data_IF_495135850384
#
_entry.id   IF_495135850384
#
_cell.length_a   1.000
_cell.length_b   1.000
_cell.length_c   1.000
_cell.angle_alpha   90.00
_cell.angle_beta   90.00
_cell.angle_gamma   90.00
#
_symmetry.space_group_name_H-M   'P 1'
#
loop_
_entity.id
_entity.type
_entity.pdbx_description
1 polymer ?
#
# COMPACT_ATOMS: atom_id res chain seq x y z
N UNK A 1 0.81 -64.92 13.63
CA UNK A 1 0.32 -64.14 12.99
C UNK A 1 -0.34 -62.66 13.42
N UNK A 2 -1.58 -63.15 13.88
CA UNK A 2 -2.39 -61.82 14.02
C UNK A 2 -1.89 -60.58 15.39
N UNK A 3 -1.27 -61.58 16.28
CA UNK A 3 -0.52 -60.71 17.29
C UNK A 3 0.72 -59.46 16.75
N UNK A 4 1.49 -60.22 16.09
CA UNK A 4 2.26 -59.33 15.23
C UNK A 4 2.03 -57.94 14.64
N UNK A 5 0.86 -58.30 13.94
CA UNK A 5 0.18 -57.68 12.96
C UNK A 5 -0.25 -56.20 13.52
N UNK A 6 -0.56 -56.76 15.25
CA UNK A 6 -1.56 -55.61 15.79
C UNK A 6 -0.51 -55.13 16.44
N UNK A 7 0.87 -55.64 17.01
CA UNK A 7 1.94 -54.96 17.64
C UNK A 7 2.66 -53.76 16.48
N UNK A 8 2.51 -54.41 15.11
CA UNK A 8 3.28 -53.40 14.41
C UNK A 8 2.16 -52.29 14.14
N UNK A 9 0.78 -52.61 13.50
CA UNK A 9 -0.14 -51.33 13.58
C UNK A 9 0.04 -50.50 14.57
N UNK A 10 -0.13 -50.91 16.30
CA UNK A 10 0.35 -49.90 17.15
C UNK A 10 1.42 -49.13 17.64
N UNK A 11 2.53 -50.00 16.97
CA UNK A 11 3.63 -49.15 17.09
C UNK A 11 3.90 -47.99 16.37
N UNK A 12 3.46 -48.14 14.56
CA UNK A 12 2.96 -47.12 13.81
C UNK A 12 2.14 -46.30 13.82
N UNK A 13 1.00 -46.37 14.65
CA UNK A 13 -0.10 -45.77 14.39
C UNK A 13 0.46 -44.81 16.53
N UNK A 14 1.77 -45.34 16.90
CA UNK A 14 1.59 -44.33 18.40
C UNK A 14 3.08 -43.29 17.22
N UNK A 15 3.82 -43.80 16.50
CA UNK A 15 5.19 -43.11 15.52
C UNK A 15 4.47 -42.09 14.54
N UNK A 16 3.07 -42.11 14.42
CA UNK A 16 2.55 -41.35 13.17
C UNK A 16 1.93 -40.20 14.25
N UNK A 17 1.14 -40.71 15.37
CA UNK A 17 0.97 -39.34 16.83
C UNK A 17 1.88 -38.91 17.20
N UNK A 18 2.90 -39.61 17.47
CA UNK A 18 4.15 -38.75 17.76
C UNK A 18 5.01 -37.62 17.21
N UNK A 19 4.69 -38.17 15.16
CA UNK A 19 4.75 -37.44 14.20
C UNK A 19 4.28 -35.92 14.45
N UNK A 20 2.93 -36.19 13.92
CA UNK A 20 1.74 -34.94 14.32
C UNK A 20 1.88 -34.54 15.55
N UNK A 21 2.45 -34.59 16.76
CA UNK A 21 2.44 -33.68 17.87
C UNK A 21 3.57 -32.94 17.41
N UNK A 22 4.54 -33.63 17.28
CA UNK A 22 5.79 -32.37 17.09
C UNK A 22 6.13 -31.93 15.93
N UNK A 23 5.26 -31.87 15.08
CA UNK A 23 4.86 -30.90 13.82
C UNK A 23 4.23 -29.56 14.42
N UNK A 24 2.88 -30.02 14.91
CA UNK A 24 2.28 -29.38 15.76
C UNK A 24 2.69 -28.19 16.34
N UNK A 25 3.57 -28.69 17.70
CA UNK A 25 4.63 -28.20 18.49
C UNK A 25 5.46 -27.14 17.29
N UNK A 26 6.11 -27.76 16.29
CA UNK A 26 6.92 -27.12 15.94
C UNK A 26 6.29 -25.84 15.15
N UNK A 27 5.46 -26.09 14.75
CA UNK A 27 4.54 -24.98 13.68
C UNK A 27 3.89 -23.93 15.06
N UNK A 28 3.63 -24.53 15.99
CA UNK A 28 2.82 -23.36 17.21
C UNK A 28 4.07 -22.54 17.50
N UNK A 29 5.29 -22.90 17.79
CA UNK A 29 7.14 -22.17 17.86
C UNK A 29 6.90 -21.07 17.05
N UNK A 30 6.82 -22.28 15.77
CA UNK A 30 7.43 -20.93 14.58
C UNK A 30 6.12 -19.65 14.58
N UNK A 31 5.08 -19.97 14.42
CA UNK A 31 4.10 -19.00 14.45
C UNK A 31 4.49 -17.69 15.65
N UNK A 32 4.50 -18.18 16.63
CA UNK A 32 4.85 -17.81 17.35
C UNK A 32 6.19 -16.28 17.85
N UNK A 33 7.49 -17.07 16.95
CA UNK A 33 8.28 -16.38 16.92
C UNK A 33 8.21 -15.54 15.10
N UNK A 34 7.09 -15.81 14.50
CA UNK A 34 7.31 -14.80 14.22
C UNK A 34 6.12 -13.75 14.37
N UNK A 35 5.36 -13.93 15.20
CA UNK A 35 4.40 -13.02 15.74
C UNK A 35 5.71 -11.91 17.09
N UNK A 36 6.64 -12.40 17.17
CA UNK A 36 7.82 -11.83 18.40
C UNK A 36 8.22 -11.11 17.27
N UNK A 37 8.83 -11.31 16.09
CA UNK A 37 9.40 -10.54 14.86
C UNK A 37 8.84 -9.47 14.62
N UNK A 38 7.67 -9.95 13.87
CA UNK A 38 6.58 -8.30 13.68
C UNK A 38 6.80 -7.33 14.51
N UNK A 39 6.15 -7.83 16.40
CA UNK A 39 6.08 -6.75 16.97
C UNK A 39 7.36 -5.85 17.17
N UNK A 40 8.32 -6.56 17.14
CA UNK A 40 10.02 -5.66 17.62
C UNK A 40 10.61 -5.48 16.40
N UNK A 41 9.71 -5.75 14.85
CA UNK A 41 10.47 -4.61 13.97
C UNK A 41 9.51 -3.74 14.09
N UNK A 42 8.56 -3.81 14.17
CA UNK A 42 7.47 -2.50 14.01
C UNK A 42 7.62 -1.11 15.13
N UNK A 43 8.08 -2.08 16.10
CA UNK A 43 8.36 -0.95 17.18
C UNK A 43 9.77 -0.25 16.78
N UNK A 44 10.64 -0.86 16.40
CA UNK A 44 11.79 0.02 16.22
C UNK A 44 11.75 0.71 14.76
N UNK A 45 10.77 0.96 13.51
CA UNK A 45 10.89 1.78 12.96
C UNK A 45 10.42 2.90 13.02
N UNK A 46 11.51 4.09 13.10
CA UNK A 46 11.31 5.38 13.53
C UNK A 46 9.85 6.26 12.83
N UNK A 47 9.27 6.90 13.16
CA UNK A 47 8.34 8.35 12.27
C UNK A 47 7.11 7.42 11.80
N UNK A 48 6.29 6.00 12.39
CA UNK A 48 5.21 5.59 12.68
C UNK A 48 4.36 5.66 13.46
N UNK A 49 3.30 6.66 13.02
CA UNK A 49 2.11 6.74 13.94
C UNK A 49 1.81 5.60 14.76
N UNK A 50 0.93 5.79 15.84
CA UNK A 50 0.22 4.41 16.68
C UNK A 50 -0.56 3.63 16.09
N UNK A 51 -1.50 4.08 15.04
CA UNK A 51 -2.48 3.84 14.17
C UNK A 51 -1.83 2.56 13.03
N UNK A 52 -0.91 3.38 12.52
CA UNK A 52 0.36 2.77 11.22
C UNK A 52 1.25 2.01 11.94
N UNK A 53 1.73 1.96 13.28
CA UNK A 53 1.69 0.32 14.30
C UNK A 53 1.24 -0.69 14.17
N UNK A 54 0.08 -0.53 14.67
CA UNK A 54 -1.11 -0.99 14.72
C UNK A 54 -1.44 -2.24 13.51
N UNK A 55 -1.12 -1.40 12.45
CA UNK A 55 -1.64 -1.75 10.59
C UNK A 55 0.10 -2.65 10.47
N UNK A 56 1.20 -2.04 10.72
CA UNK A 56 2.57 -2.85 10.66
C UNK A 56 2.54 -4.65 11.31
N UNK A 57 2.02 -4.83 12.89
CA UNK A 57 1.62 -5.35 13.85
C UNK A 57 0.58 -6.85 13.08
N UNK A 58 -0.35 -6.11 12.60
CA UNK A 58 -1.27 -7.01 11.91
C UNK A 58 -0.34 -7.52 10.47
N UNK A 59 0.10 -6.25 10.01
CA UNK A 59 0.73 -7.26 8.52
C UNK A 59 2.14 -6.52 8.22
N UNK A 60 3.03 -7.21 8.62
CA UNK A 60 4.47 -6.97 8.72
C UNK A 60 4.94 -7.46 7.33
N UNK A 61 4.73 -8.23 6.68
CA UNK A 61 4.71 -8.42 4.87
C UNK A 61 4.65 -7.01 4.14
N UNK A 62 3.83 -6.49 4.73
CA UNK A 62 3.00 -4.80 3.30
C UNK A 62 3.92 -3.61 3.93
N UNK A 63 4.79 -3.92 5.43
CA UNK A 63 5.45 -2.32 5.95
C UNK A 63 6.74 -2.57 4.83
N UNK A 64 7.32 -3.29 4.09
CA UNK A 64 8.84 -3.57 3.40
C UNK A 64 8.14 -2.43 2.38
N UNK A 65 6.48 -2.91 1.06
CA UNK A 65 6.30 -2.81 0.57
C UNK A 65 5.97 -1.59 0.20
N UNK A 66 5.54 -0.93 1.72
CA UNK A 66 5.14 0.25 2.02
C UNK A 66 5.75 1.57 1.85
N UNK A 67 6.97 1.00 2.23
CA UNK A 67 8.50 1.55 2.36
C UNK A 67 9.30 1.80 1.14
N UNK A 68 9.21 1.13 0.05
CA UNK A 68 9.33 1.09 -1.19
C UNK A 68 8.44 1.93 -1.85
N UNK A 69 7.39 1.52 -1.32
CA UNK A 69 6.45 2.62 -2.30
C UNK A 69 6.69 4.03 -2.17
N UNK A 70 6.84 4.51 -0.78
CA UNK A 70 7.04 5.53 -0.44
C UNK A 70 8.19 6.16 -1.07
N UNK A 71 9.24 5.39 -0.59
CA UNK A 71 10.73 5.47 -1.32
C UNK A 71 10.80 5.87 -2.93
N UNK A 72 10.22 4.99 -3.18
CA UNK A 72 9.48 5.73 -5.28
C UNK A 72 8.86 6.92 -5.39
N UNK A 73 7.77 7.20 -4.44
CA UNK A 73 7.30 7.99 -4.19
C UNK A 73 8.57 9.52 -4.04
N UNK A 74 8.97 9.44 -3.44
CA UNK A 74 10.22 10.66 -2.79
C UNK A 74 11.04 10.77 -4.21
N UNK A 75 11.43 9.40 -4.38
CA UNK A 75 12.35 9.89 -5.60
C UNK A 75 11.67 10.20 -6.84
N UNK A 76 10.39 10.18 -7.13
CA UNK A 76 9.71 11.33 -8.33
C UNK A 76 9.65 12.33 -8.15
N UNK A 77 9.27 12.67 -6.58
CA UNK A 77 9.36 13.57 -6.06
C UNK A 77 10.53 14.72 -6.64
N UNK A 78 11.96 14.21 -6.22
CA UNK A 78 13.15 14.87 -6.02
C UNK A 78 13.71 14.97 -7.80
N UNK A 79 12.69 13.71 -8.46
CA UNK A 79 13.03 13.72 -10.09
C UNK A 79 12.81 15.38 -10.95
N UNK A 80 10.64 15.14 -10.47
CA UNK A 80 10.26 16.87 -10.86
C UNK A 80 10.87 17.86 -10.67
N UNK A 81 11.20 18.04 -9.02
CA UNK A 81 11.78 19.22 -8.70
C UNK A 81 12.95 19.39 -8.48
N UNK A 82 14.12 18.44 -9.52
CA UNK A 82 15.36 18.86 -9.79
C UNK A 82 15.75 20.09 -9.97
N UNK A 83 15.27 21.15 -10.79
CA UNK A 83 15.30 22.00 -11.11
C UNK A 83 14.71 23.17 -10.47
N UNK A 84 13.63 22.68 -9.33
CA UNK A 84 12.98 23.89 -8.62
C UNK A 84 14.18 24.50 -7.09
N UNK A 85 14.00 25.70 -6.73
CA UNK A 85 14.43 25.67 -5.66
C UNK A 85 14.38 25.33 -4.00
N UNK A 86 12.89 23.98 -4.35
CA UNK A 86 12.69 22.77 -3.36
C UNK A 86 12.73 21.94 -4.23
N UNK A 87 13.64 20.83 -3.81
CA UNK A 87 13.73 19.85 -4.55
C UNK A 87 13.25 18.27 -4.09
N UNK A 88 12.72 18.70 -2.72
CA UNK A 88 12.78 17.34 -2.02
C UNK A 88 13.42 16.53 -1.80
N UNK A 89 14.69 16.97 -1.36
CA UNK A 89 15.67 16.01 -0.93
C UNK A 89 15.45 15.78 0.54
N UNK A 90 14.91 17.01 1.51
CA UNK A 90 14.38 17.37 2.86
C UNK A 90 13.33 15.56 3.05
N UNK A 91 13.48 15.16 2.22
CA UNK A 91 12.14 13.92 2.83
C UNK A 91 12.87 12.78 2.74
N UNK A 92 14.10 12.47 2.50
CA UNK A 92 14.54 11.50 2.02
C UNK A 92 15.84 10.88 3.20
N UNK A 93 16.03 12.48 4.14
CA UNK A 93 17.14 12.36 4.87
C UNK A 93 16.83 11.65 6.58
N UNK A 94 15.61 11.91 6.73
CA UNK A 94 14.65 11.37 8.23
C UNK A 94 14.56 10.66 8.74
N UNK A 95 13.02 10.06 8.32
CA UNK A 95 12.64 8.94 7.69
C UNK A 95 11.47 9.27 6.62
N UNK A 96 11.11 7.81 6.00
CA UNK A 96 10.06 8.14 4.96
C UNK A 96 8.39 7.81 5.41
N UNK A 97 8.78 7.59 6.78
CA UNK A 97 7.51 7.40 7.51
C UNK A 97 6.87 8.93 8.23
N UNK A 98 7.55 9.83 8.36
CA UNK A 98 7.82 10.90 9.79
C UNK A 98 7.74 12.25 9.07
N UNK A 99 8.11 12.17 8.10
CA UNK A 99 7.87 13.77 7.41
C UNK A 99 6.64 14.68 7.23
N UNK A 100 6.16 15.13 8.46
CA UNK A 100 5.28 15.95 7.93
C UNK A 100 5.47 17.80 7.88
N UNK A 101 5.72 18.21 6.24
CA UNK A 101 5.96 19.63 6.21
C UNK A 101 5.29 20.43 6.63
N UNK A 102 5.34 21.72 7.93
CA UNK A 102 5.41 22.12 8.68
C UNK A 102 4.20 23.01 8.02
N UNK A 103 5.08 23.59 6.66
CA UNK A 103 3.94 24.81 5.98
C UNK A 103 3.09 24.19 4.90
N UNK A 104 1.52 24.62 4.51
CA UNK A 104 0.14 24.21 4.18
C UNK A 104 1.02 24.93 2.74
N UNK A 105 2.09 24.05 1.68
CA UNK A 105 2.22 24.69 0.37
C UNK A 105 1.79 24.05 -0.49
N UNK A 106 1.76 24.27 -1.88
CA UNK A 106 2.01 23.34 -2.94
C UNK A 106 2.69 22.10 -3.62
N UNK A 107 4.13 22.34 -2.84
CA UNK A 107 5.06 21.36 -2.93
C UNK A 107 4.71 20.16 -1.40
N UNK A 108 3.92 20.89 -0.60
CA UNK A 108 3.50 19.86 0.61
C UNK A 108 2.09 19.33 -0.11
N UNK A 109 1.19 20.10 -1.04
CA UNK A 109 0.09 19.03 -1.16
C UNK A 109 0.52 17.72 -2.38
N UNK A 110 1.54 18.33 -3.00
CA UNK A 110 2.33 17.39 -4.62
C UNK A 110 3.10 16.31 -3.29
N UNK A 111 3.49 16.46 -1.69
CA UNK A 111 4.79 15.14 -1.10
C UNK A 111 3.40 13.92 -0.65
N UNK A 112 2.26 14.83 -0.25
CA UNK A 112 1.07 13.87 0.40
C UNK A 112 0.62 13.26 -0.91
N UNK A 113 0.23 13.89 -1.81
CA UNK A 113 -0.75 12.90 -3.07
C UNK A 113 0.66 11.80 -3.72
N UNK A 114 1.53 12.35 -4.14
CA UNK A 114 3.25 11.31 -4.50
C UNK A 114 2.99 10.00 -3.63
N UNK A 115 3.42 10.58 -2.24
CA UNK A 115 3.41 9.33 -1.74
C UNK A 115 2.33 8.17 -1.42
N UNK A 116 0.74 8.86 -1.42
CA UNK A 116 -0.30 7.83 -1.58
C UNK A 116 -0.30 7.06 -2.62
N UNK A 117 0.27 7.96 -3.97
CA UNK A 117 0.47 7.18 -5.40
C UNK A 117 1.45 5.96 -4.98
N UNK A 118 2.56 6.48 -4.33
CA UNK A 118 3.73 5.64 -4.70
C UNK A 118 3.37 4.14 -3.76
N UNK A 119 2.81 4.42 -2.13
CA UNK A 119 2.38 3.45 -1.68
C UNK A 119 1.29 2.55 -2.43
N UNK A 120 0.36 3.23 -3.21
CA UNK A 120 -1.14 2.10 -3.55
C UNK A 120 -0.42 1.60 -4.73
N UNK A 121 0.73 2.13 -5.80
CA UNK A 121 1.38 0.92 -6.76
C UNK A 121 1.82 -0.12 -6.52
N UNK A 122 3.24 0.48 -5.43
CA UNK A 122 3.85 -0.59 -4.75
C UNK A 122 2.97 -1.89 -4.31
N UNK A 123 1.86 -1.39 -3.62
CA UNK A 123 1.41 -2.52 -2.98
C UNK A 123 0.02 -3.75 -3.74
N UNK A 124 -0.34 -2.76 -5.25
CA UNK A 124 -0.86 -3.17 -6.11
C UNK A 124 0.13 -4.30 -6.87
N UNK A 125 1.33 -3.38 -7.33
CA UNK A 125 2.44 -4.39 -7.73
C UNK A 125 2.53 -5.65 -7.19
N UNK A 126 3.04 -4.98 -5.95
CA UNK A 126 3.79 -6.90 -4.78
C UNK A 126 2.38 -7.68 -4.63
N UNK A 127 1.17 -7.18 -4.49
CA UNK A 127 -0.50 -8.07 -4.51
C UNK A 127 0.07 -9.13 -5.93
N UNK A 128 0.16 -8.72 -7.14
CA UNK A 128 0.03 -8.85 -8.45
C UNK A 128 1.10 -10.15 -8.63
N UNK A 129 2.28 -9.75 -8.19
CA UNK A 129 3.74 -10.53 -8.23
C UNK A 129 3.86 -11.79 -6.70
N UNK A 130 2.60 -11.99 -6.51
CA UNK A 130 2.33 -12.61 -5.24
C UNK A 130 3.39 -12.59 -4.11
N UNK A 131 3.78 -11.05 -3.67
CA UNK A 131 4.90 -11.13 -3.31
C UNK A 131 4.29 -10.56 -1.45
N UNK A 132 2.71 -10.91 -1.20
CA UNK A 132 2.04 -10.53 -0.15
C UNK A 132 1.32 -11.49 0.36
N UNK A 133 0.90 -11.77 1.19
CA UNK A 133 0.15 -12.95 1.23
C UNK A 133 -1.54 -12.81 1.89
N UNK A 134 -1.67 -11.52 1.71
CA UNK A 134 -3.13 -11.27 1.71
C UNK A 134 -3.72 -10.70 1.11
N UNK A 135 -3.24 -10.85 -0.52
CA UNK A 135 -3.62 -10.27 -1.83
C UNK A 135 -3.25 -10.92 -3.13
N UNK A 136 -4.14 -10.42 -4.67
CA UNK A 136 -3.61 -11.58 -4.92
C UNK A 136 -4.56 -10.92 -6.44
N UNK A 137 -4.36 -11.62 -7.20
CA UNK A 137 -4.55 -10.91 -8.47
C UNK A 137 -6.30 -10.39 -8.73
N UNK A 138 -6.78 -9.21 -9.15
CA UNK A 138 -7.89 -8.97 -9.72
C UNK A 138 -8.63 -10.34 -10.61
N UNK A 139 -9.92 -10.66 -9.89
CA UNK A 139 -10.17 -11.91 -10.22
C UNK A 139 -11.69 -11.48 -11.33
N UNK A 140 -11.78 -9.91 -11.41
CA UNK A 140 -13.21 -9.44 -11.89
C UNK A 140 -13.20 -10.09 -13.40
N UNK A 141 -11.94 -10.01 -14.10
CA UNK A 141 -11.92 -9.91 -15.58
C UNK A 141 -11.03 -11.84 -15.93
N UNK A 142 -11.09 -12.18 -14.89
CA UNK A 142 -10.39 -13.93 -14.64
C UNK A 142 -11.33 -14.65 -15.60
N UNK A 143 -10.61 -15.23 -17.04
CA UNK A 143 -11.69 -16.04 -17.42
C UNK A 143 -12.51 -15.90 -18.16
N UNK A 144 -12.63 -14.06 -18.72
CA UNK A 144 -13.85 -13.64 -19.52
C UNK A 144 -13.03 -13.90 -21.16
N UNK A 145 -14.02 -14.45 -21.46
CA UNK A 145 -13.77 -14.86 -22.76
C UNK A 145 -14.76 -14.15 -23.77
N UNK A 146 -14.36 -13.20 -24.69
CA UNK A 146 -14.99 -12.65 -25.73
C UNK A 146 -15.33 -13.54 -26.99
N UNK A 147 -16.29 -13.96 -27.04
CA UNK A 147 -16.47 -15.35 -28.40
C UNK A 147 -16.50 -14.40 -29.65
N UNK A 148 -16.41 -13.23 -29.64
CA UNK A 148 -17.16 -12.60 -31.27
C UNK A 148 -15.77 -12.11 -31.17
N UNK A 149 -14.00 -11.74 -30.84
CA UNK A 149 -13.32 -11.01 -30.74
C UNK A 149 -11.71 -12.51 -30.87
N UNK A 150 -12.46 -13.89 -30.26
CA UNK A 150 -11.75 -14.83 -30.35
C UNK A 150 -10.73 -14.62 -29.26
N UNK A 151 -10.65 -13.65 -28.00
CA UNK A 151 -9.30 -13.66 -27.15
C UNK A 151 -9.96 -13.73 -25.83
N UNK A 152 -8.90 -14.08 -25.12
CA UNK A 152 -9.18 -14.64 -23.57
C UNK A 152 -8.55 -13.75 -23.06
N UNK A 153 -8.95 -13.44 -21.38
CA UNK A 153 -8.07 -12.71 -20.80
C UNK A 153 -7.28 -14.07 -20.00
N UNK A 154 -5.55 -13.67 -19.88
CA UNK A 154 -4.75 -14.26 -19.54
C UNK A 154 -3.86 -13.62 -18.14
N UNK A 155 -3.38 -14.41 -17.47
CA UNK A 155 -2.65 -14.08 -16.47
C UNK A 155 -2.81 -13.38 -15.31
N UNK A 156 -2.09 -12.68 -14.84
CA UNK A 156 -2.58 -11.91 -13.16
C UNK A 156 -2.69 -10.29 -13.42
N UNK A 157 -4.16 -9.74 -13.48
CA UNK A 157 -4.43 -8.56 -13.70
C UNK A 157 -4.05 -8.26 -12.16
N UNK A 158 -3.59 -6.83 -12.45
CA UNK A 158 -3.30 -5.90 -10.92
C UNK A 158 -4.70 -5.68 -9.94
N UNK A 159 -4.91 -6.36 -8.83
CA UNK A 159 -6.18 -5.19 -7.45
C UNK A 159 -5.89 -3.95 -7.60
N UNK A 160 -6.28 -2.98 -8.40
CA UNK A 160 -6.16 -1.19 -8.07
C UNK A 160 -6.80 -1.15 -7.00
N UNK A 161 -7.65 -1.26 -6.57
CA UNK A 161 -9.13 -1.40 -6.29
C UNK A 161 -8.17 -1.52 -4.34
N UNK A 162 -7.55 -2.70 -4.20
CA UNK A 162 -7.00 -2.93 -2.95
C UNK A 162 -5.55 -2.01 -2.37
N UNK A 163 -4.72 -1.60 -3.68
CA UNK A 163 -3.87 -0.84 -3.49
C UNK A 163 -4.24 0.08 -2.82
N UNK A 164 -5.27 0.85 -3.56
CA UNK A 164 -5.83 2.75 -3.44
C UNK A 164 -6.02 2.39 -1.23
N UNK A 165 -7.30 1.45 -1.71
CA UNK A 165 -7.95 1.09 0.11
C UNK A 165 -6.44 0.95 1.25
N UNK A 166 -5.58 -0.03 0.86
CA UNK A 166 -4.58 -0.35 1.52
C UNK A 166 -3.98 0.96 1.76
N UNK A 167 -3.43 1.72 0.61
CA UNK A 167 -3.07 2.58 0.91
C UNK A 167 -3.65 4.18 2.04
N UNK A 168 -4.95 3.89 1.58
CA UNK A 168 -5.77 4.54 2.31
C UNK A 168 -5.56 4.42 3.64
N UNK A 169 -5.72 3.07 4.00
CA UNK A 169 -6.14 2.79 5.55
C UNK A 169 -4.44 2.68 6.24
N UNK A 170 -3.38 3.03 5.90
CA UNK A 170 -1.89 3.44 5.92
C UNK A 170 -1.73 4.81 5.96
N UNK A 171 -1.68 5.70 5.56
CA UNK A 171 -1.42 6.60 4.70
C UNK A 171 -2.20 7.45 5.64
N UNK A 172 -3.60 7.97 5.59
CA UNK A 172 -4.32 8.22 6.26
C UNK A 172 -4.45 7.93 7.78
N UNK A 173 -3.75 6.82 8.39
CA UNK A 173 -3.73 6.28 9.60
C UNK A 173 -2.63 7.57 10.70
N UNK A 174 -2.06 8.70 10.24
CA UNK A 174 -1.46 9.77 10.70
C UNK A 174 -2.61 10.84 10.90
N UNK A 175 -3.37 11.36 10.13
CA UNK A 175 -4.06 12.26 10.10
C UNK A 175 -4.84 12.30 11.10
N UNK A 176 -4.76 12.56 12.34
CA UNK A 176 -5.43 12.31 13.25
C UNK A 176 -5.98 13.40 14.04
N UNK A 177 -5.58 14.65 13.89
CA UNK A 177 -5.94 16.00 14.58
C UNK A 177 -7.47 16.34 13.64
N UNK A 178 -8.21 16.91 14.38
CA UNK A 178 -9.23 17.64 13.29
C UNK A 178 -9.06 18.72 13.13
N UNK A 179 -8.38 19.08 12.00
CA UNK A 179 -8.24 20.68 11.44
C UNK A 179 -8.16 20.46 10.11
N UNK A 180 -8.49 21.87 9.66
CA UNK A 180 -8.52 22.14 8.04
C UNK A 180 -7.29 21.37 7.34
N UNK A 181 -6.10 21.85 7.95
CA UNK A 181 -4.96 20.61 7.52
C UNK A 181 -5.04 19.63 7.22
N UNK A 182 -5.87 18.83 8.12
CA UNK A 182 -5.89 17.34 7.91
C UNK A 182 -7.03 17.06 6.91
N UNK A 183 -7.77 18.00 6.22
CA UNK A 183 -9.02 17.54 5.25
C UNK A 183 -8.05 17.92 4.48
N UNK A 184 -7.42 19.30 3.91
CA UNK A 184 -6.30 19.35 2.74
C UNK A 184 -5.63 17.78 2.65
N UNK A 185 -4.94 17.07 3.82
CA UNK A 185 -3.93 16.26 3.70
C UNK A 185 -4.71 15.18 2.98
N UNK A 186 -6.02 14.92 3.75
CA UNK A 186 -6.74 13.78 3.30
C UNK A 186 -6.87 13.60 1.71
N UNK A 187 -7.55 15.04 1.37
CA UNK A 187 -7.68 15.39 -0.16
C UNK A 187 -6.92 15.08 -0.88
N UNK A 188 -5.33 15.69 -0.60
CA UNK A 188 -3.87 15.16 -1.27
C UNK A 188 -4.05 14.04 -1.23
N UNK A 189 -3.97 13.37 -0.52
CA UNK A 189 -3.44 11.97 -0.43
C UNK A 189 -4.53 10.94 -2.02
N UNK A 190 -5.91 11.35 -1.24
CA UNK A 190 -7.12 10.94 -2.35
C UNK A 190 -7.17 11.39 -3.79
N UNK A 191 -6.60 12.48 -4.33
CA UNK A 191 -6.47 12.83 -5.19
C UNK A 191 -4.85 12.04 -5.84
N UNK A 192 -3.85 11.54 -4.89
CA UNK A 192 -3.02 10.75 -5.31
C UNK A 192 -2.88 9.42 -5.97
N UNK A 193 -4.11 8.80 -5.24
CA UNK A 193 -4.21 7.81 -5.43
C UNK A 193 -5.31 7.70 -6.63
N UNK A 194 -5.80 8.68 -7.05
CA UNK A 194 -6.93 8.55 -7.82
C UNK A 194 -6.43 8.91 -9.95
N UNK A 195 -5.19 9.38 -9.62
CA UNK A 195 -4.23 9.55 -10.64
C UNK A 195 -4.48 8.37 -11.37
N UNK A 196 -5.31 8.29 -12.54
CA UNK A 196 -5.47 6.79 -13.46
C UNK A 196 -3.98 6.38 -13.88
N UNK A 197 -2.76 6.94 -13.71
CA UNK A 197 -1.39 7.25 -14.26
C UNK A 197 -0.05 6.38 -13.09
N UNK A 198 -0.72 5.95 -12.59
CA UNK A 198 0.16 5.49 -11.00
C UNK A 198 1.04 4.30 -11.95
N UNK A 199 0.31 3.54 -11.92
CA UNK A 199 0.88 2.10 -13.12
C UNK A 199 1.28 3.14 -14.57
N UNK A 200 1.98 3.42 -14.94
CA UNK A 200 2.97 3.94 -16.03
C UNK A 200 3.54 5.17 -15.55
N UNK A 201 3.45 5.87 -14.63
CA UNK A 201 4.58 6.65 -13.83
C UNK A 201 5.44 5.89 -13.48
N UNK A 202 5.20 4.68 -12.55
CA UNK A 202 6.07 4.34 -11.91
C UNK A 202 6.67 3.14 -13.00
N UNK A 203 5.64 2.51 -13.69
CA UNK A 203 6.01 1.60 -14.65
C UNK A 203 7.12 1.79 -16.03
N UNK A 204 7.38 2.94 -16.02
CA UNK A 204 8.81 3.53 -16.89
C UNK A 204 9.69 4.68 -16.75
N UNK A 205 10.70 4.75 -16.42
CA UNK A 205 11.37 5.99 -15.80
C UNK A 205 11.17 7.13 -16.98
N UNK A 206 10.67 7.34 -17.57
CA UNK A 206 10.39 8.47 -18.46
C UNK A 206 9.44 9.40 -18.66
N UNK A 207 8.30 8.79 -18.18
CA UNK A 207 6.81 9.32 -18.51
C UNK A 207 6.09 9.90 -16.96
N UNK A 208 6.36 10.76 -16.32
CA UNK A 208 6.21 11.50 -15.63
C UNK A 208 5.33 13.03 -15.67
N UNK A 209 6.08 13.84 -16.56
CA UNK A 209 6.28 15.30 -17.27
C UNK A 209 4.54 16.00 -17.15
N UNK A 210 3.69 14.82 -17.60
CA UNK A 210 2.34 15.10 -16.93
C UNK A 210 1.29 15.18 -15.84
N UNK A 211 2.02 14.72 -14.66
CA UNK A 211 1.46 14.85 -13.92
C UNK A 211 1.40 16.29 -12.88
N UNK A 212 2.27 17.36 -13.45
CA UNK A 212 2.35 18.44 -12.91
C UNK A 212 1.15 19.35 -13.44
N UNK A 213 0.57 18.62 -14.62
CA UNK A 213 -1.00 19.57 -14.98
C UNK A 213 -2.25 19.17 -14.13
N UNK A 214 -2.09 18.35 -13.13
CA UNK A 214 -3.37 18.05 -12.27
C UNK A 214 -2.77 18.56 -10.92
N UNK A 215 -1.59 19.06 -10.81
CA UNK A 215 -1.87 19.97 -9.68
C UNK A 215 -1.24 21.11 -9.76
N UNK A 216 -1.54 21.93 -10.88
CA UNK A 216 -1.48 23.07 -11.45
C UNK A 216 -2.12 23.88 -11.55
N UNK A 217 -3.34 23.36 -10.36
CA UNK A 217 -4.79 24.29 -10.04
C UNK A 217 -3.97 25.08 -8.88
N UNK A 218 -4.06 25.91 -8.67
CA UNK A 218 -3.71 26.61 -7.49
C UNK A 218 -4.48 25.98 -6.03
N UNK A 219 -4.16 25.84 -5.11
CA UNK A 219 -4.68 25.48 -4.06
C UNK A 219 -5.56 27.07 -3.70
N UNK A 220 -6.96 27.20 -4.55
CA UNK A 220 -7.62 27.81 -4.29
C UNK A 220 -9.24 27.12 -4.29
N UNK A 221 -8.89 26.13 -3.08
CA UNK A 221 -10.42 25.80 -2.69
C UNK A 221 -10.56 27.29 -1.33
N UNK A 222 -11.66 28.14 -1.63
CA UNK A 222 -11.01 28.83 -0.76
C UNK A 222 -11.85 28.38 0.44
N UNK A 223 -11.87 28.44 1.53
CA UNK A 223 -12.49 27.63 2.85
C UNK A 223 -13.63 28.57 2.60
N UNK A 224 -13.98 29.32 1.95
CA UNK A 224 -15.90 29.50 1.64
C UNK A 224 -16.44 28.44 1.02
N UNK A 225 -16.39 27.15 0.48
CA UNK A 225 -16.89 26.41 0.00
C UNK A 225 -17.75 25.59 1.09
N UNK A 226 -17.12 25.92 2.31
CA UNK A 226 -17.58 25.61 3.48
C UNK A 226 -19.31 25.31 3.68
N UNK A 227 -20.08 26.14 3.65
CA UNK A 227 -21.29 27.55 3.58
C UNK A 227 -22.45 26.60 2.28
N UNK A 228 -22.43 25.34 2.95
CA UNK A 228 -24.35 25.33 2.46
C UNK A 228 -24.08 25.19 0.45
N UNK A 229 -24.58 23.97 0.17
CA UNK A 229 -24.98 23.51 -1.14
C UNK A 229 -24.64 22.03 -1.56
N UNK A 230 -25.50 21.27 -2.12
CA UNK A 230 -25.15 19.86 -2.39
C UNK A 230 -24.42 19.77 -4.02
N UNK A 231 -23.99 18.87 -4.36
CA UNK A 231 -22.46 18.39 -5.16
C UNK A 231 -23.61 17.96 -6.28
N UNK A 232 -23.82 19.18 -7.64
CA UNK A 232 -24.01 18.89 -8.70
C UNK A 232 -22.45 18.83 -9.16
N UNK A 233 -21.98 17.54 -9.77
CA UNK A 233 -20.97 17.30 -10.72
C UNK A 233 -21.31 16.89 -11.81
N UNK A 234 -20.91 18.29 -12.67
CA UNK A 234 -21.34 17.78 -14.43
C UNK A 234 -19.98 17.31 -14.90
N UNK A 235 -19.81 16.21 -15.11
CA UNK A 235 -19.19 15.85 -16.12
C UNK A 235 -18.31 16.80 -17.10
N UNK A 236 -17.26 16.67 -17.48
CA UNK A 236 -16.11 17.08 -18.55
C UNK A 236 -14.76 16.20 -18.37
N UNK A 237 -15.02 14.85 -19.50
CA UNK A 237 -13.84 14.39 -20.03
C UNK A 237 -15.13 13.79 -21.56
N UNK A 238 -14.67 15.31 -22.01
CA UNK A 238 -14.43 15.16 -23.92
C UNK A 238 -13.77 15.87 -24.48
#
# INVERSE_FOLDING_TARGET
MFRCAILIFSVLFYFIQSCFSFLFYLFLALSSVVALGANIICNKIPGLAPRQRAICQSRPDAIIVIGEGAQLGINECQYQFRYGRWNCSALGERTVFGQELRVGSREAAFTYAITAAGVAHAVTAACSQGNMSQCGCDREKQGYYNQEEGWKWGGCSADIKYGIEFSRKFVDAREIKKNARRLMNLHNNEAGRKVRLFFSVFSSPFRFSQLLRVFSVPALIPVQAWFGRPPLWPCLFV
#
